data_IF_315286714105
#
_entry.id   IF_315286714105
#
_cell.length_a   1.000
_cell.length_b   1.000
_cell.length_c   1.000
_cell.angle_alpha   90.00
_cell.angle_beta   90.00
_cell.angle_gamma   90.00
#
_symmetry.space_group_name_H-M   'P 1'
#
loop_
_entity.id
_entity.type
_entity.pdbx_description
1 polymer ?
#
# COMPACT_ATOMS: atom_id res chain seq x y z
N UNK A 1 -4.40 -12.80 16.90
CA UNK A 1 -4.45 -11.17 17.23
C UNK A 1 -5.61 -10.66 16.44
N UNK A 2 -6.66 -9.83 16.45
CA UNK A 2 -7.52 -9.33 15.45
C UNK A 2 -7.14 -7.99 14.52
N UNK A 3 -6.17 -7.10 15.61
CA UNK A 3 -5.43 -6.16 14.82
C UNK A 3 -4.10 -5.87 14.39
N UNK A 4 -3.89 -5.39 13.38
CA UNK A 4 -2.59 -5.58 12.40
C UNK A 4 -2.00 -3.74 12.02
N UNK A 5 -2.34 -2.53 12.90
CA UNK A 5 -1.71 -1.64 12.94
C UNK A 5 -0.40 -1.35 12.64
N UNK A 6 0.56 -1.45 13.61
CA UNK A 6 1.68 -0.98 13.82
C UNK A 6 2.35 -2.26 15.07
N UNK A 7 4.12 -2.19 14.77
CA UNK A 7 4.45 -3.29 15.31
C UNK A 7 6.08 -2.69 16.18
N UNK A 8 6.34 -2.99 17.07
CA UNK A 8 8.37 -3.17 17.77
C UNK A 8 8.66 -4.36 17.41
N UNK A 9 10.01 -4.05 17.16
CA UNK A 9 10.93 -5.14 17.63
C UNK A 9 12.51 -4.09 18.11
N UNK A 10 12.59 -4.74 19.17
CA UNK A 10 14.32 -4.14 20.03
C UNK A 10 14.81 -5.67 20.54
N UNK A 11 16.01 -5.46 19.31
CA UNK A 11 16.72 -6.36 19.33
C UNK A 11 18.28 -5.93 18.64
N UNK A 12 19.19 -6.75 18.82
CA UNK A 12 20.64 -6.17 18.24
C UNK A 12 20.80 -7.61 17.33
N UNK A 13 20.37 -8.76 17.16
CA UNK A 13 20.01 -9.74 16.49
C UNK A 13 19.31 -9.08 14.94
N UNK A 14 20.55 -8.35 13.84
CA UNK A 14 19.72 -8.23 12.67
C UNK A 14 19.01 -9.15 11.70
N UNK A 15 19.24 -10.74 11.44
CA UNK A 15 18.67 -11.50 11.16
C UNK A 15 17.21 -12.02 11.78
N UNK A 16 17.28 -11.74 12.84
CA UNK A 16 16.29 -12.11 13.82
C UNK A 16 15.21 -10.69 13.78
N UNK A 17 15.80 -9.70 13.69
CA UNK A 17 14.88 -8.31 13.22
C UNK A 17 13.96 -8.68 12.02
N UNK A 18 15.04 -8.94 11.08
CA UNK A 18 14.27 -9.06 9.44
C UNK A 18 13.24 -10.20 9.53
N UNK A 19 13.99 -11.63 9.83
CA UNK A 19 12.68 -12.57 10.45
C UNK A 19 11.43 -12.29 11.07
N UNK A 20 11.56 -11.74 12.09
CA UNK A 20 9.87 -11.43 12.79
C UNK A 20 9.60 -9.92 11.98
N UNK A 21 9.79 -8.91 11.72
CA UNK A 21 9.16 -7.78 10.61
C UNK A 21 8.86 -8.87 9.37
N UNK A 22 9.23 -9.73 8.57
CA UNK A 22 8.53 -10.20 7.65
C UNK A 22 7.68 -11.58 8.08
N UNK A 23 7.36 -11.80 9.85
CA UNK A 23 6.67 -12.99 9.97
C UNK A 23 5.32 -11.91 10.46
N UNK A 24 5.34 -10.39 11.34
CA UNK A 24 4.53 -10.00 11.92
C UNK A 24 3.34 -9.62 11.28
N UNK A 25 2.20 -9.72 10.65
CA UNK A 25 1.05 -9.60 10.35
C UNK A 25 0.68 -8.24 11.12
N UNK A 26 1.01 -6.89 10.18
CA UNK A 26 0.88 -5.23 10.44
C UNK A 26 1.19 -4.91 9.49
N UNK A 27 0.67 -3.49 9.63
CA UNK A 27 0.99 -2.69 8.40
C UNK A 27 2.51 -1.78 8.51
N UNK A 28 2.93 -1.69 9.92
CA UNK A 28 4.07 -1.10 10.28
C UNK A 28 4.65 -1.49 10.98
N UNK A 29 6.25 -1.71 10.92
CA UNK A 29 7.05 -2.36 11.62
C UNK A 29 8.16 -1.49 12.12
N UNK A 30 8.47 -1.28 13.43
CA UNK A 30 9.08 -0.11 13.72
C UNK A 30 10.26 -1.18 14.40
N UNK A 31 11.71 -1.28 13.58
CA UNK A 31 12.84 -1.81 14.55
C UNK A 31 13.94 -0.77 15.21
N UNK A 32 13.92 -1.39 16.24
CA UNK A 32 14.95 -0.28 17.28
C UNK A 32 14.79 1.50 17.70
N UNK A 33 13.24 1.38 17.52
CA UNK A 33 12.80 2.81 17.75
C UNK A 33 10.94 2.93 17.55
N UNK A 34 10.81 3.97 18.16
CA UNK A 34 9.60 4.41 18.54
C UNK A 34 9.12 4.96 17.15
N UNK A 35 7.91 4.82 16.85
CA UNK A 35 7.00 5.37 15.51
C UNK A 35 7.74 6.66 15.21
N UNK A 36 9.03 6.64 14.39
CA UNK A 36 9.39 7.48 13.68
C UNK A 36 8.70 7.20 11.98
N UNK A 37 8.11 8.69 11.52
CA UNK A 37 7.28 8.55 10.47
C UNK A 37 8.02 9.64 8.98
N UNK A 38 7.94 8.75 7.80
CA UNK A 38 8.17 9.71 6.80
C UNK A 38 6.68 9.89 6.36
N UNK A 39 6.08 10.97 5.79
CA UNK A 39 4.77 11.37 5.07
C UNK A 39 4.73 10.76 3.84
N UNK A 40 6.02 10.14 3.22
CA UNK A 40 6.24 9.60 2.02
C UNK A 40 5.99 7.89 2.16
N UNK A 41 5.78 7.35 3.23
CA UNK A 41 5.72 6.21 3.57
C UNK A 41 4.84 5.42 3.85
N UNK A 42 4.15 4.03 3.05
CA UNK A 42 2.71 3.95 3.16
C UNK A 42 2.30 3.44 4.80
N UNK A 43 1.58 4.20 5.34
CA UNK A 43 1.05 4.16 6.37
C UNK A 43 -0.89 3.46 6.59
N UNK A 44 -0.96 2.22 7.10
CA UNK A 44 -2.07 1.77 7.02
C UNK A 44 -2.06 0.29 7.98
N UNK A 45 -3.04 -0.15 8.04
CA UNK A 45 -3.23 -1.71 8.63
C UNK A 45 -3.41 -2.98 7.73
N UNK A 46 -3.60 -3.72 8.83
CA UNK A 46 -4.20 -4.74 8.07
C UNK A 46 -4.87 -5.74 9.23
N UNK A 47 -6.05 -6.38 8.76
CA UNK A 47 -7.15 -6.84 9.72
C UNK A 47 -8.26 -6.18 10.20
N UNK A 48 -9.20 -6.01 11.39
CA UNK A 48 -9.28 -5.24 11.78
C UNK A 48 -9.07 -4.10 12.01
N UNK A 49 -7.68 -3.61 11.84
CA UNK A 49 -7.02 -1.90 11.62
C UNK A 49 -7.52 -1.42 10.47
N UNK A 50 -8.00 -1.69 9.29
CA UNK A 50 -8.34 -1.37 8.18
C UNK A 50 -7.89 -1.44 6.90
N UNK A 51 -8.04 -1.01 6.02
CA UNK A 51 -7.22 -1.75 4.45
C UNK A 51 -7.10 -0.31 4.13
N UNK A 52 -6.43 -0.45 2.80
CA UNK A 52 -5.93 0.59 1.79
C UNK A 52 -4.56 1.52 2.89
N UNK A 53 -3.81 2.10 1.58
CA UNK A 53 -2.87 2.73 2.10
C UNK A 53 -2.31 4.30 2.33
N UNK A 54 -2.14 5.04 3.36
CA UNK A 54 -1.97 6.66 2.90
C UNK A 54 -0.44 6.91 2.73
N UNK A 55 -0.40 8.44 2.41
CA UNK A 55 1.27 8.98 2.40
C UNK A 55 2.10 8.71 1.05
N UNK A 56 2.23 9.74 0.55
CA UNK A 56 3.06 10.21 -0.18
C UNK A 56 1.92 9.33 -1.52
N UNK A 57 2.54 8.77 -2.73
CA UNK A 57 1.93 8.21 -3.93
C UNK A 57 0.49 7.29 -3.56
N UNK A 58 1.28 6.66 -2.35
CA UNK A 58 -0.12 5.57 -2.01
C UNK A 58 -1.47 5.87 -1.70
N UNK A 59 -1.41 7.32 -1.48
CA UNK A 59 -2.92 7.64 -1.18
C UNK A 59 -3.73 7.97 -2.74
N UNK A 60 -2.91 7.72 -3.73
CA UNK A 60 -3.99 8.21 -4.80
C UNK A 60 -5.16 6.43 -4.48
N UNK A 61 -4.04 5.90 -4.76
CA UNK A 61 -5.27 4.37 -4.52
C UNK A 61 -6.39 4.65 -3.99
N UNK A 62 -6.30 5.42 -2.73
CA UNK A 62 -7.63 5.53 -2.13
C UNK A 62 -8.72 7.15 -2.63
N UNK A 63 -7.78 8.25 -2.62
CA UNK A 63 -8.40 9.30 -2.63
C UNK A 63 -8.75 9.78 -4.60
N UNK A 64 -7.82 8.71 -5.32
CA UNK A 64 -8.09 9.13 -7.06
C UNK A 64 -8.63 8.25 -7.61
N UNK A 65 -9.49 8.30 -8.94
CA UNK A 65 -10.00 7.35 -9.62
C UNK A 65 -9.49 7.19 -11.23
N UNK A 66 -8.46 5.86 -11.27
CA UNK A 66 -7.72 6.19 -13.13
C UNK A 66 -8.56 6.17 -14.18
N UNK A 67 -8.70 7.41 -14.86
CA UNK A 67 -9.22 7.24 -16.21
C UNK A 67 -9.02 7.50 -17.31
N UNK A 68 -9.08 6.36 -17.88
CA UNK A 68 -8.07 6.24 -19.44
C UNK A 68 -9.22 7.09 -20.54
N UNK A 69 -8.48 7.93 -21.09
CA UNK A 69 -9.00 8.98 -21.96
C UNK A 69 -8.10 8.64 -23.52
N UNK A 70 -8.44 7.60 -24.38
CA UNK A 70 -8.41 7.56 -26.12
C UNK A 70 -8.61 8.79 -26.86
N UNK A 71 -7.96 9.01 -27.96
CA UNK A 71 -8.66 9.95 -28.56
C UNK A 71 -8.03 8.82 -30.01
N UNK A 72 -9.08 8.66 -30.90
CA UNK A 72 -8.91 8.70 -32.54
C UNK A 72 -8.22 9.65 -33.78
N UNK A 73 -6.92 9.87 -33.69
CA UNK A 73 -6.59 11.04 -34.17
C UNK A 73 -6.82 10.62 -36.10
N UNK A 74 -7.48 9.56 -36.50
CA UNK A 74 -7.39 9.08 -38.07
C UNK A 74 -8.64 8.93 -38.21
N UNK A 75 -8.88 8.04 -39.66
CA UNK A 75 -9.86 7.30 -39.75
C UNK A 75 -9.51 5.52 -39.06
N UNK A 76 -10.54 4.73 -38.57
CA UNK A 76 -10.38 3.51 -38.19
C UNK A 76 -11.23 2.75 -38.57
N UNK A 77 -11.39 1.41 -38.69
CA UNK A 77 -12.36 0.72 -39.22
C UNK A 77 -13.28 0.20 -38.19
N UNK A 78 -14.95 1.24 -38.08
CA UNK A 78 -15.54 0.58 -36.81
C UNK A 78 -16.62 -0.41 -37.21
N UNK A 79 -16.74 -1.53 -37.11
CA UNK A 79 -17.30 -2.32 -37.59
C UNK A 79 -19.00 -2.44 -37.31
N UNK A 80 -19.52 -2.84 -37.92
CA UNK A 80 -21.01 -2.66 -37.97
C UNK A 80 -21.72 -3.73 -37.73
N UNK A 81 -22.53 -4.21 -36.52
CA UNK A 81 -23.07 -5.58 -36.46
C UNK A 81 -24.67 -5.13 -36.98
N UNK A 82 -25.36 -5.98 -37.35
CA UNK A 82 -26.97 -6.31 -37.72
C UNK A 82 -27.29 -5.32 -38.78
N UNK A 83 -26.41 -4.99 -39.80
CA UNK A 83 -26.64 -3.90 -41.19
C UNK A 83 -26.48 -5.26 -42.07
#
# INVERSE_FOLDING_TARGET
>A
MEYGLASYIWTQDIGKAHRLARGIEAGMVFINSQNVRDLRQPFGGVKASGTGREGGEYSFEVFAEIKNVCISMGSHHIPRWGV
#
